data_IF_612887859087
#
_entry.id   IF_612887859087
#
_cell.length_a   1.000
_cell.length_b   1.000
_cell.length_c   1.000
_cell.angle_alpha   90.00
_cell.angle_beta   90.00
_cell.angle_gamma   90.00
#
_symmetry.space_group_name_H-M   'P 1'
#
loop_
_entity.id
_entity.type
_entity.pdbx_description
1 polymer ?
#
# COMPACT_ATOMS: atom_id res chain seq x y z
N UNK A 1 19.39 49.78 -1.48
CA UNK A 1 19.47 48.60 -1.92
C UNK A 1 18.05 48.11 -0.93
N UNK A 2 17.14 47.96 -1.09
CA UNK A 2 15.90 47.44 -0.14
C UNK A 2 15.66 46.09 0.05
N UNK A 3 15.93 45.34 1.27
CA UNK A 3 15.91 43.94 0.96
C UNK A 3 14.33 43.62 0.82
N UNK A 4 14.40 42.15 0.49
CA UNK A 4 12.69 41.86 0.00
C UNK A 4 12.18 41.18 1.19
N UNK A 5 10.67 41.28 1.65
CA UNK A 5 9.65 41.22 2.21
C UNK A 5 9.68 39.39 2.83
N UNK A 6 9.93 39.07 3.78
CA UNK A 6 9.82 37.41 3.94
C UNK A 6 8.44 36.81 4.24
N UNK A 7 8.28 35.67 3.12
CA UNK A 7 7.12 35.24 2.64
C UNK A 7 6.25 34.34 3.75
N UNK A 8 5.34 35.12 4.62
CA UNK A 8 5.02 33.64 5.50
C UNK A 8 4.78 32.11 5.06
N UNK A 9 5.16 31.59 5.70
CA UNK A 9 4.93 30.00 5.05
C UNK A 9 3.46 30.17 5.90
N UNK A 10 2.41 29.35 5.01
CA UNK A 10 1.15 29.28 5.06
C UNK A 10 1.41 27.09 5.17
N UNK A 11 0.17 27.51 6.79
CA UNK A 11 0.62 26.09 7.77
C UNK A 11 -0.73 25.63 6.37
N UNK A 12 -0.45 23.94 5.74
CA UNK A 12 -0.80 23.74 5.45
C UNK A 12 -1.85 22.31 6.69
N UNK A 13 -3.22 22.62 6.45
CA UNK A 13 -3.90 22.05 7.48
C UNK A 13 -4.01 21.00 7.23
N UNK A 14 -3.96 20.24 7.86
CA UNK A 14 -4.16 18.46 7.44
C UNK A 14 -5.48 17.91 7.12
N UNK A 15 -5.51 17.60 5.51
CA UNK A 15 -6.60 16.83 5.51
C UNK A 15 -7.23 15.69 6.21
N UNK A 16 -8.52 15.77 6.72
CA UNK A 16 -8.99 14.47 7.70
C UNK A 16 -9.30 13.13 6.49
N UNK A 17 -8.41 11.68 7.29
CA UNK A 17 -8.69 10.39 6.85
C UNK A 17 -9.64 9.96 7.00
N UNK A 18 -10.52 10.47 7.58
CA UNK A 18 -11.85 9.87 8.32
C UNK A 18 -13.09 9.17 6.91
N UNK A 19 -12.41 8.75 6.04
CA UNK A 19 -13.63 7.65 5.24
C UNK A 19 -13.91 6.84 5.97
N UNK A 20 -14.63 6.72 6.71
CA UNK A 20 -15.12 5.10 6.81
C UNK A 20 -15.83 4.24 5.57
N UNK A 21 -14.64 3.01 5.58
CA UNK A 21 -15.16 2.39 3.91
C UNK A 21 -16.16 1.25 4.67
N UNK A 22 -17.13 1.88 3.75
CA UNK A 22 -18.31 0.69 4.77
C UNK A 22 -18.11 -0.59 3.33
N UNK A 23 -18.15 -1.66 4.61
CA UNK A 23 -17.84 -3.05 3.83
C UNK A 23 -18.67 -3.75 2.88
N UNK A 24 -18.11 -3.85 1.36
CA UNK A 24 -18.74 -4.28 0.59
C UNK A 24 -19.10 -6.19 0.71
N UNK A 25 -20.05 -6.48 0.58
CA UNK A 25 -20.11 -7.81 0.45
C UNK A 25 -19.63 -8.67 -0.87
N UNK A 26 -18.74 -8.31 -1.20
CA UNK A 26 -18.31 -9.34 -2.65
C UNK A 26 -18.35 -10.59 -3.00
N UNK A 27 -18.90 -10.92 -3.84
CA UNK A 27 -19.28 -12.44 -4.35
C UNK A 27 -17.75 -12.34 -5.19
N UNK A 28 -17.07 -13.86 -4.89
CA UNK A 28 -15.98 -13.58 -5.53
C UNK A 28 -16.15 -14.90 -6.71
N UNK A 29 -16.49 -14.57 -8.21
CA UNK A 29 -16.32 -15.84 -9.11
C UNK A 29 -15.29 -15.87 -9.57
N UNK A 30 -14.98 -17.46 -9.00
CA UNK A 30 -13.81 -17.99 -8.72
C UNK A 30 -12.78 -17.87 -10.32
N UNK A 31 -13.89 -18.33 -11.69
CA UNK A 31 -13.40 -17.96 -12.66
C UNK A 31 -13.10 -16.37 -13.34
N UNK A 32 -13.49 -15.71 -13.11
CA UNK A 32 -12.94 -14.21 -13.23
C UNK A 32 -12.52 -13.15 -12.56
N UNK A 33 -11.48 -13.93 -11.47
CA UNK A 33 -10.14 -13.05 -10.19
C UNK A 33 -9.54 -13.89 -10.24
N UNK A 34 -8.20 -12.96 -10.30
CA UNK A 34 -7.25 -13.49 -10.71
C UNK A 34 -6.16 -12.05 -9.14
N UNK A 35 -4.97 -13.00 -8.82
CA UNK A 35 -4.15 -12.14 -7.50
C UNK A 35 -3.18 -11.38 -8.41
N UNK A 36 -3.21 -10.29 -8.54
CA UNK A 36 -1.52 -9.62 -8.43
C UNK A 36 -0.84 -9.09 -7.04
N UNK A 37 0.00 -9.36 -7.08
CA UNK A 37 1.31 -9.02 -6.08
C UNK A 37 2.11 -8.12 -6.85
N UNK A 38 2.40 -7.19 -6.41
CA UNK A 38 3.18 -6.29 -7.02
C UNK A 38 4.46 -5.76 -6.24
N UNK A 39 5.31 -5.60 -6.82
CA UNK A 39 6.88 -5.23 -5.84
C UNK A 39 6.96 -5.85 -4.59
N UNK A 40 7.05 -6.99 -5.09
CA UNK A 40 6.92 -7.51 -3.45
C UNK A 40 8.66 -8.45 -3.47
N UNK A 41 9.59 -8.02 -3.99
CA UNK A 41 10.92 -8.17 -4.33
C UNK A 41 11.94 -7.70 -3.42
N UNK A 42 13.08 -8.40 -2.70
CA UNK A 42 13.74 -8.21 -1.77
C UNK A 42 14.57 -6.88 -1.54
N UNK A 43 14.40 -6.32 -2.68
CA UNK A 43 14.77 -4.51 -2.71
C UNK A 43 13.56 -3.63 -2.20
N UNK A 44 12.35 -3.84 -1.89
CA UNK A 44 11.57 -2.92 -1.12
C UNK A 44 11.39 -3.51 0.09
N UNK A 45 11.64 -5.03 0.78
CA UNK A 45 11.11 -5.65 1.74
C UNK A 45 12.38 -5.82 3.00
N UNK A 46 13.74 -5.99 2.41
CA UNK A 46 14.66 -6.56 3.00
C UNK A 46 15.84 -5.23 3.18
N UNK A 47 16.43 -5.16 2.22
CA UNK A 47 17.34 -4.32 2.44
C UNK A 47 17.25 -3.14 2.62
N UNK A 48 17.64 -2.12 4.02
CA UNK A 48 17.21 -0.67 4.64
C UNK A 48 18.28 -0.04 3.06
N UNK A 49 18.77 -0.36 3.19
CA UNK A 49 19.92 0.41 2.06
C UNK A 49 19.81 0.61 0.64
N UNK A 50 18.43 0.15 0.51
CA UNK A 50 18.11 -0.14 -0.78
C UNK A 50 17.18 1.55 -1.06
N UNK A 51 17.22 2.00 -2.40
CA UNK A 51 16.83 2.92 -2.73
C UNK A 51 15.18 3.39 -2.58
N UNK A 52 14.36 1.89 -3.02
CA UNK A 52 13.15 1.48 -3.18
C UNK A 52 12.68 0.82 -1.53
N UNK A 53 13.72 0.70 -0.63
CA UNK A 53 13.17 -0.09 0.80
C UNK A 53 11.74 0.98 1.17
N UNK A 54 11.04 -0.18 1.74
CA UNK A 54 9.60 0.02 2.17
C UNK A 54 9.17 -0.42 3.51
N UNK A 55 9.87 0.23 4.47
CA UNK A 55 9.56 -0.32 5.85
C UNK A 55 8.42 -1.01 6.31
N UNK A 56 7.25 -0.76 5.87
CA UNK A 56 5.64 -1.03 5.79
C UNK A 56 5.51 -2.30 4.99
N UNK A 57 6.27 -2.59 4.84
CA UNK A 57 6.17 -3.96 3.58
C UNK A 57 6.42 -5.29 4.22
N UNK A 58 6.99 -5.42 5.24
CA UNK A 58 7.19 -6.43 6.63
C UNK A 58 5.83 -7.07 6.90
N UNK A 59 5.33 -5.81 7.35
CA UNK A 59 3.95 -6.18 8.48
C UNK A 59 2.66 -6.39 7.34
N UNK A 60 2.74 -6.38 5.97
CA UNK A 60 2.12 -7.03 5.05
C UNK A 60 2.04 -8.35 4.30
N UNK A 61 3.59 -8.65 4.59
CA UNK A 61 4.03 -10.06 3.91
C UNK A 61 3.00 -11.61 4.37
N UNK A 62 2.94 -11.13 6.07
CA UNK A 62 1.63 -12.73 6.89
C UNK A 62 0.45 -12.58 5.85
N UNK A 63 0.02 -11.20 5.59
CA UNK A 63 -1.68 -11.28 5.33
C UNK A 63 -1.39 -11.44 3.42
N UNK A 64 -0.47 -11.28 3.03
CA UNK A 64 -0.38 -11.77 1.51
C UNK A 64 -0.14 -12.98 1.27
N UNK A 65 0.77 -13.75 2.48
CA UNK A 65 0.54 -15.08 1.97
C UNK A 65 -0.44 -15.66 2.42
N UNK A 66 -0.61 -15.41 3.20
CA UNK A 66 -2.98 -16.17 3.65
C UNK A 66 -3.79 -16.00 2.70
N UNK A 67 -3.74 -14.93 2.24
CA UNK A 67 -4.18 -15.03 0.78
C UNK A 67 -3.72 -15.68 -0.35
N UNK A 68 -2.75 -15.61 -0.88
CA UNK A 68 -2.18 -16.54 -1.78
C UNK A 68 -2.71 -18.03 -1.60
N UNK A 69 -2.15 -18.39 -0.20
CA UNK A 69 -2.99 -19.78 0.04
C UNK A 69 -4.15 -20.01 -0.25
N UNK A 70 -5.29 -19.27 0.04
CA UNK A 70 -6.71 -19.14 -0.26
C UNK A 70 -6.92 -19.19 -1.68
N UNK A 71 -6.56 -18.29 -2.67
CA UNK A 71 -6.35 -18.55 -3.82
C UNK A 71 -5.89 -19.91 -4.53
N UNK A 72 -4.44 -20.23 -4.06
CA UNK A 72 -4.48 -21.39 -4.68
C UNK A 72 -5.30 -22.45 -4.33
N UNK A 73 -5.63 -23.18 -3.72
CA UNK A 73 -6.62 -23.64 -3.01
C UNK A 73 -7.62 -23.54 -4.08
N UNK A 74 -8.57 -22.50 -4.31
CA UNK A 74 -9.42 -22.52 -5.23
C UNK A 74 -9.29 -22.30 -6.24
N UNK A 75 -7.58 -22.78 -6.86
CA UNK A 75 -7.45 -22.78 -8.62
C UNK A 75 -7.25 -21.04 -9.18
N UNK A 76 -7.37 -19.96 -8.11
CA UNK A 76 -7.39 -18.94 -8.61
C UNK A 76 -6.08 -18.21 -9.16
N UNK A 77 -5.83 -17.74 -10.26
CA UNK A 77 -4.12 -17.69 -11.30
C UNK A 77 -3.95 -16.02 -9.57
#
# INVERSE_FOLDING_TARGET
MSPAPLRKKKELNPIPLTGTRKKRNIKRCGMKTALLIVDMQNDFIHFKNSPVYVLPAKKVIPKIVKLLTACRRKKIP
#
